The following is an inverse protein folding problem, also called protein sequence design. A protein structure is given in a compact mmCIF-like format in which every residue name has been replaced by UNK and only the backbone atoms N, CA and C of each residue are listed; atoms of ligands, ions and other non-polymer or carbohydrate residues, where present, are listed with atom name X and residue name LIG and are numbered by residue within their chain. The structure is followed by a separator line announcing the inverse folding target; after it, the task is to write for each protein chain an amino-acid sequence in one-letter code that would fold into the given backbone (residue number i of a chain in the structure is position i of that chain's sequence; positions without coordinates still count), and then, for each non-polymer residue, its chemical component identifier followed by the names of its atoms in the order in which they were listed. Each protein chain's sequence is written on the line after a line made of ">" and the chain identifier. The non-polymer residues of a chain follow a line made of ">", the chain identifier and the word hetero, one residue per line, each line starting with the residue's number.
data_IF_446157470787
#
_entry.id   IF_446157470787
#
_cell.length_a   1.000
_cell.length_b   1.000
_cell.length_c   1.000
_cell.angle_alpha   90.00
_cell.angle_beta   90.00
_cell.angle_gamma   90.00
#
_symmetry.space_group_name_H-M   'P 1'
#
loop_
_entity.id
_entity.type
_entity.pdbx_description
1 polymer ?
#
# COMPACT_ATOMS: atom_id res chain seq x y z
N UNK A 1 -6.79 14.93 -0.95
CA UNK A 1 -6.83 13.46 -1.30
C UNK A 1 -5.58 13.41 -2.08
N UNK A 2 -4.35 13.09 -1.66
CA UNK A 2 -3.43 12.58 -2.90
C UNK A 2 -3.44 11.25 -3.28
N UNK A 3 -3.71 11.36 -4.30
CA UNK A 3 -3.98 9.87 -5.53
C UNK A 3 -2.64 9.74 -6.88
N UNK A 4 -2.40 8.70 -7.15
CA UNK A 4 -1.70 8.01 -8.11
C UNK A 4 -2.94 7.95 -9.39
N UNK A 5 -3.13 8.33 -10.30
CA UNK A 5 -3.70 7.82 -11.10
C UNK A 5 -2.95 6.90 -12.63
N UNK A 6 -3.24 5.25 -13.12
CA UNK A 6 -2.80 4.63 -13.66
C UNK A 6 -3.89 3.90 -14.51
N UNK A 7 -3.83 2.95 -15.37
CA UNK A 7 -4.40 2.00 -16.42
C UNK A 7 -3.73 0.99 -15.92
N UNK A 8 -4.69 -0.21 -15.55
CA UNK A 8 -3.80 -1.80 -15.66
C UNK A 8 -3.62 -2.34 -17.17
N UNK A 9 -2.17 -2.08 -17.70
CA UNK A 9 -1.79 -3.04 -18.61
C UNK A 9 -2.45 -3.81 -18.49
N UNK A 10 -1.31 -4.98 -17.60
CA UNK A 10 -1.71 -6.30 -17.96
C UNK A 10 -1.99 -6.66 -16.68
N UNK A 11 -2.30 -8.42 -16.50
CA UNK A 11 -2.34 -9.24 -15.56
C UNK A 11 -1.15 -10.44 -15.29
N UNK A 12 -0.40 -10.44 -14.56
CA UNK A 12 0.80 -11.23 -14.66
C UNK A 12 1.00 -12.44 -13.33
N UNK A 13 0.69 -13.49 -13.26
CA UNK A 13 0.45 -14.23 -11.97
C UNK A 13 -0.58 -13.68 -11.04
N UNK A 14 0.00 -13.08 -10.16
CA UNK A 14 -0.89 -12.89 -8.72
C UNK A 14 -0.77 -11.32 -8.72
N UNK A 15 -0.42 -10.68 -9.67
CA UNK A 15 -0.12 -9.10 -9.70
C UNK A 15 -0.63 -8.14 -11.00
N UNK A 16 -1.48 -7.36 -10.89
CA UNK A 16 -1.84 -6.33 -12.09
C UNK A 16 -0.47 -5.27 -11.89
N UNK A 17 -0.33 -5.36 -13.43
CA UNK A 17 0.45 -3.96 -13.71
C UNK A 17 -0.09 -2.49 -14.45
N UNK A 18 0.00 -2.06 -13.53
CA UNK A 18 -0.29 -0.52 -13.50
C UNK A 18 0.43 0.38 -14.03
N UNK A 19 -0.03 0.83 -15.36
CA UNK A 19 1.05 1.83 -15.75
C UNK A 19 0.70 3.56 -15.17
N UNK A 20 1.38 4.67 -14.60
CA UNK A 20 1.16 5.47 -14.48
C UNK A 20 1.33 6.62 -14.95
N UNK A 21 0.29 7.56 -15.24
CA UNK A 21 0.85 8.53 -16.41
C UNK A 21 2.10 8.84 -16.30
N UNK A 22 2.76 9.08 -15.14
CA UNK A 22 4.33 9.43 -15.16
C UNK A 22 5.07 8.63 -15.81
N UNK A 23 4.76 7.37 -16.70
CA UNK A 23 5.55 6.43 -17.51
C UNK A 23 6.17 5.32 -16.43
N UNK A 24 6.10 5.32 -15.06
CA UNK A 24 6.55 4.49 -14.25
C UNK A 24 5.47 3.36 -14.35
N UNK A 25 5.51 2.14 -13.59
CA UNK A 25 5.01 0.94 -13.51
C UNK A 25 4.82 0.47 -11.87
N UNK A 26 3.50 0.23 -11.68
CA UNK A 26 3.40 0.08 -10.30
C UNK A 26 2.57 -1.21 -10.12
N UNK A 27 3.63 -2.63 -9.50
CA UNK A 27 3.20 -3.84 -9.30
C UNK A 27 2.29 -3.98 -8.21
N UNK A 28 0.69 -4.49 -8.32
CA UNK A 28 0.09 -4.11 -6.87
C UNK A 28 -0.39 -5.74 -7.49
N UNK A 29 -0.80 -6.19 -5.94
CA UNK A 29 -1.55 -7.89 -5.74
C UNK A 29 -3.14 -7.47 -6.14
N UNK A 30 -3.26 -8.71 -7.20
CA UNK A 30 -4.94 -8.51 -7.75
C UNK A 30 -6.44 -8.91 -7.24
N UNK A 31 -5.79 -9.69 -5.91
CA UNK A 31 -6.77 -9.64 -4.84
C UNK A 31 -7.01 -8.12 -3.73
N UNK A 32 -6.16 -7.43 -4.03
CA UNK A 32 -6.35 -5.70 -3.37
C UNK A 32 -7.25 -4.80 -4.44
N UNK A 33 -7.59 -5.60 -5.82
CA UNK A 33 -8.23 -4.84 -6.23
C UNK A 33 -9.48 -4.51 -6.18
N UNK A 34 -10.64 -4.40 -6.98
CA UNK A 34 -12.10 -4.03 -7.25
C UNK A 34 -11.97 -5.39 -7.80
N UNK A 35 -13.08 -6.58 -7.89
CA UNK A 35 -13.58 -7.32 -8.63
C UNK A 35 -13.95 -6.90 -9.76
N UNK A 36 -14.71 -5.83 -10.24
CA UNK A 36 -14.71 -5.29 -11.52
C UNK A 36 -13.28 -5.13 -12.56
N UNK A 37 -12.43 -4.96 -12.21
CA UNK A 37 -11.08 -4.46 -12.39
C UNK A 37 -10.54 -5.41 -13.66
N UNK A 38 -10.36 -4.80 -14.88
CA UNK A 38 -10.08 -5.62 -16.04
C UNK A 38 -8.67 -4.81 -16.60
N UNK A 39 -8.33 -5.88 -17.42
CA UNK A 39 -7.07 -4.49 -18.37
C UNK A 39 -7.94 -3.55 -19.03
N UNK A 40 -6.98 -2.47 -19.14
CA UNK A 40 -7.50 -1.15 -20.12
C UNK A 40 -7.82 -0.97 -18.57
N UNK A 41 -8.11 -1.13 -17.56
CA UNK A 41 -9.49 -0.55 -16.67
C UNK A 41 -8.40 0.65 -15.50
N UNK A 42 -9.37 2.32 -15.57
CA UNK A 42 -8.46 3.25 -14.87
C UNK A 42 -8.84 3.28 -13.50
N UNK A 43 -7.53 3.27 -12.66
CA UNK A 43 -7.55 3.01 -11.17
C UNK A 43 -6.81 3.89 -10.34
N UNK A 44 -7.01 4.58 -9.09
CA UNK A 44 -6.79 5.57 -8.78
C UNK A 44 -6.41 5.16 -7.30
N UNK A 45 -4.69 5.44 -6.81
CA UNK A 45 -4.50 4.91 -5.93
C UNK A 45 -4.09 5.92 -5.05
N UNK A 46 -5.00 5.99 -3.92
CA UNK A 46 -4.76 6.55 -2.42
C UNK A 46 -3.81 6.53 -1.83
N UNK A 47 -2.95 7.53 -1.49
CA UNK A 47 -1.65 7.46 -0.86
C UNK A 47 -1.54 8.52 0.57
N UNK A 48 -2.21 7.75 1.15
CA UNK A 48 -2.28 8.24 2.62
C UNK A 48 -0.97 7.89 3.94
N UNK A 49 -0.33 9.44 4.31
CA UNK A 49 0.82 9.29 5.23
C UNK A 49 0.00 9.35 6.80
N UNK A 50 -0.23 7.97 7.12
CA UNK A 50 -1.36 8.12 7.96
C UNK A 50 -0.02 8.12 9.48
N UNK A 51 0.66 9.49 9.91
CA UNK A 51 1.43 9.98 10.80
C UNK A 51 1.50 9.19 12.40
N UNK A 52 0.23 8.95 12.39
CA UNK A 52 -0.59 8.38 13.53
C UNK A 52 -0.48 7.21 14.13
N UNK A 53 -0.20 6.08 12.96
CA UNK A 53 -0.20 4.65 13.46
C UNK A 53 1.47 4.58 13.62
N UNK A 54 2.47 5.47 13.09
CA UNK A 54 3.96 5.38 13.23
C UNK A 54 4.01 6.26 14.89
N UNK A 55 3.09 6.87 15.26
CA UNK A 55 3.24 6.64 16.36
C UNK A 55 2.63 5.98 17.57
N UNK A 56 1.49 4.97 17.73
CA UNK A 56 0.95 4.32 18.19
C UNK A 56 2.18 2.78 18.21
N UNK A 57 2.57 2.26 17.05
CA UNK A 57 3.64 1.42 16.75
C UNK A 57 4.74 1.77 17.53
N UNK A 58 5.49 2.85 17.37
CA UNK A 58 6.52 3.39 18.23
C UNK A 58 6.42 3.41 19.90
N UNK A 59 4.94 3.88 20.27
CA UNK A 59 4.90 3.33 21.91
C UNK A 59 4.65 2.11 22.42
N UNK A 60 4.02 1.44 21.14
CA UNK A 60 4.26 -0.33 22.11
C UNK A 60 5.40 -1.01 21.66
N UNK A 61 6.27 -0.33 20.86
CA UNK A 61 7.77 -0.80 20.90
C UNK A 61 8.21 -0.72 21.86
N UNK A 62 8.26 1.08 22.60
CA UNK A 62 8.73 0.82 23.80
C UNK A 62 8.14 0.65 25.04
N UNK A 63 7.31 0.24 25.05
CA UNK A 63 6.69 -0.24 25.68
C UNK A 63 6.57 -1.99 26.45
N UNK A 64 6.96 -2.47 25.04
CA UNK A 64 7.57 -4.05 25.24
C UNK A 64 8.77 -3.99 25.90
N UNK A 65 9.78 -2.96 24.97
CA UNK A 65 11.02 -2.72 25.57
C UNK A 65 11.25 -2.43 26.74
N UNK A 66 10.64 -1.89 27.50
CA UNK A 66 10.21 -1.70 28.77
C UNK A 66 10.33 -2.88 29.72
N UNK A 67 9.01 -3.31 29.22
CA UNK A 67 8.33 -4.59 30.24
C UNK A 67 9.52 -5.76 30.32
N UNK A 68 10.51 -5.60 29.37
CA UNK A 68 11.97 -6.88 29.18
C UNK A 68 12.89 -6.49 30.20
N UNK A 69 13.56 -4.99 30.11
CA UNK A 69 14.13 -4.59 30.67
C UNK A 69 13.94 -5.00 32.17
N UNK A 70 12.79 -4.03 32.66
CA UNK A 70 12.51 -4.32 34.43
C UNK A 70 12.21 -5.65 34.44
N UNK A 71 12.21 -6.76 34.30
CA UNK A 71 12.30 -7.98 34.48
C UNK A 71 13.91 -8.65 34.63
N UNK A 72 15.07 -8.07 34.78
CA UNK A 72 16.61 -7.90 35.35
C UNK A 72 16.43 -7.58 36.46
#
# INVERSE_FOLDING_TARGET
>A
MLYLEGTIDRFENDVAVIRLETGSSLLWPKEKLPSDCHEGSVVKVGVDSNLTKTTETEILAKDVLNEILKNE
#
